data_IF_174965413494
#
_entry.id   IF_174965413494
#
_cell.length_a   1.000
_cell.length_b   1.000
_cell.length_c   1.000
_cell.angle_alpha   90.00
_cell.angle_beta   90.00
_cell.angle_gamma   90.00
#
_symmetry.space_group_name_H-M   'P 1'
#
loop_
_entity.id
_entity.type
_entity.pdbx_description
1 polymer ?
#
# COMPACT_ATOMS: atom_id res chain seq x y z
N UNK A 1 12.29 4.89 16.98
CA UNK A 1 11.10 5.84 17.16
C UNK A 1 11.26 7.14 16.87
N UNK A 2 11.97 8.03 15.90
CA UNK A 2 11.97 8.98 15.87
C UNK A 2 10.41 9.70 15.40
N UNK A 3 10.37 10.93 15.13
CA UNK A 3 8.92 11.67 14.56
C UNK A 3 9.49 11.41 13.40
N UNK A 4 10.45 11.54 12.86
CA UNK A 4 10.36 11.87 11.77
C UNK A 4 10.11 10.06 11.21
N UNK A 5 10.45 8.90 11.54
CA UNK A 5 9.88 7.63 11.06
C UNK A 5 8.68 7.77 11.25
N UNK A 6 7.62 8.20 12.25
CA UNK A 6 6.78 7.43 12.49
C UNK A 6 5.18 8.80 11.23
N UNK A 7 5.89 9.76 11.17
CA UNK A 7 5.13 10.66 10.07
C UNK A 7 5.40 9.94 8.57
N UNK A 8 7.09 9.69 8.46
CA UNK A 8 7.25 8.75 7.08
C UNK A 8 6.44 7.79 6.42
N UNK A 9 6.28 7.04 7.81
CA UNK A 9 5.69 5.61 7.87
C UNK A 9 3.86 6.05 7.74
N UNK A 10 3.73 7.00 8.65
CA UNK A 10 1.97 7.47 8.10
C UNK A 10 1.31 8.31 7.23
N UNK A 11 2.88 8.83 6.38
CA UNK A 11 2.70 9.31 4.80
C UNK A 11 2.72 8.20 3.94
N UNK A 12 3.48 7.31 3.99
CA UNK A 12 3.33 5.85 2.99
C UNK A 12 2.42 4.60 3.34
N UNK A 13 1.88 4.76 4.71
CA UNK A 13 0.67 3.93 5.07
C UNK A 13 -0.65 5.25 4.40
N UNK A 14 -0.37 6.21 4.19
CA UNK A 14 -1.90 6.96 3.76
C UNK A 14 -1.89 7.16 2.40
N UNK A 15 -0.42 7.57 1.50
CA UNK A 15 -0.39 7.91 0.04
C UNK A 15 0.02 6.38 -0.71
N UNK A 16 0.54 5.24 0.11
CA UNK A 16 0.77 4.52 -0.60
C UNK A 16 2.45 4.63 -1.43
N UNK A 17 2.69 5.36 -1.44
CA UNK A 17 4.26 5.88 -1.94
C UNK A 17 4.73 7.39 -1.23
N UNK A 18 6.03 6.86 -1.19
CA UNK A 18 6.44 8.20 -0.51
C UNK A 18 8.21 8.79 -1.37
N UNK A 19 8.74 10.20 -1.11
CA UNK A 19 9.28 10.45 -2.55
C UNK A 19 10.60 10.79 -1.38
N UNK A 20 11.71 11.03 -1.98
CA UNK A 20 12.93 11.18 -1.23
C UNK A 20 12.80 12.45 -0.85
N UNK A 21 12.23 13.56 -1.50
CA UNK A 21 12.23 14.60 -1.11
C UNK A 21 11.27 15.07 0.28
N UNK A 22 10.16 13.99 0.24
CA UNK A 22 9.68 14.06 1.16
C UNK A 22 9.84 13.53 2.76
N UNK A 23 11.00 12.69 2.42
CA UNK A 23 12.12 11.80 3.49
C UNK A 23 12.99 13.18 3.91
N UNK A 24 13.57 13.65 2.94
CA UNK A 24 14.20 14.55 3.41
C UNK A 24 13.80 16.15 4.32
N UNK A 25 13.02 16.35 4.01
CA UNK A 25 11.95 17.41 4.73
C UNK A 25 11.31 16.97 6.02
N UNK A 26 11.11 15.63 5.91
CA UNK A 26 10.88 14.88 7.17
C UNK A 26 11.66 15.24 8.36
N UNK A 27 12.89 14.82 7.61
CA UNK A 27 14.29 14.49 8.90
C UNK A 27 14.65 15.66 9.11
N UNK A 28 14.42 16.93 8.08
CA UNK A 28 14.89 18.31 8.08
C UNK A 28 14.01 18.70 9.37
N UNK A 29 12.95 18.33 9.63
CA UNK A 29 12.22 19.24 10.39
C UNK A 29 11.79 18.51 11.32
N UNK A 30 11.87 16.93 11.90
CA UNK A 30 11.79 16.42 12.82
C UNK A 30 13.53 15.68 13.47
N UNK A 31 14.53 16.04 12.91
CA UNK A 31 15.62 15.30 13.18
C UNK A 31 15.82 13.85 12.50
N UNK A 32 16.99 13.83 12.63
CA UNK A 32 17.83 12.23 11.56
C UNK A 32 16.85 11.23 12.17
N UNK A 33 16.88 10.94 11.14
CA UNK A 33 16.28 9.36 11.28
C UNK A 33 17.60 8.15 11.91
N UNK A 34 17.41 7.12 12.95
CA UNK A 34 18.64 6.54 12.80
C UNK A 34 18.73 5.84 11.71
N UNK A 35 19.85 5.07 11.03
CA UNK A 35 19.50 3.94 9.87
C UNK A 35 18.89 2.92 9.87
N UNK A 36 18.59 2.13 11.38
CA UNK A 36 17.67 1.30 11.29
C UNK A 36 16.17 2.11 10.76
N UNK A 37 15.86 2.92 11.31
CA UNK A 37 14.67 3.80 10.72
C UNK A 37 14.33 4.03 9.11
N UNK A 38 15.85 4.42 9.11
CA UNK A 38 15.68 4.62 7.33
C UNK A 38 15.67 3.09 6.91
N UNK A 39 16.22 2.35 7.33
CA UNK A 39 16.02 0.89 6.63
C UNK A 39 14.76 0.34 6.48
N UNK A 40 14.33 0.31 7.70
CA UNK A 40 12.48 -0.33 7.60
C UNK A 40 11.33 0.97 7.25
N UNK A 41 12.19 2.10 6.61
CA UNK A 41 11.29 2.62 6.06
C UNK A 41 11.61 2.64 4.33
N UNK A 42 12.42 2.58 3.92
CA UNK A 42 13.00 1.43 2.73
C UNK A 42 12.72 0.33 2.78
N UNK A 43 12.48 -0.48 3.60
CA UNK A 43 11.96 -2.24 3.43
C UNK A 43 10.43 -1.68 3.15
N UNK A 44 9.49 -0.67 3.86
CA UNK A 44 7.74 -0.39 4.20
C UNK A 44 7.19 0.03 2.66
N UNK A 45 8.38 0.84 2.38
CA UNK A 45 8.19 1.50 0.87
C UNK A 45 8.69 0.66 -0.47
N UNK A 46 9.66 -0.85 -0.03
CA UNK A 46 9.54 -1.91 -1.10
C UNK A 46 8.30 -2.78 -1.22
N UNK A 47 7.41 -2.90 0.36
CA UNK A 47 7.14 -3.78 0.20
C UNK A 47 5.41 -2.81 -0.11
N UNK A 48 4.82 -2.20 -0.09
CA UNK A 48 4.17 -1.04 -0.31
C UNK A 48 4.29 -0.97 -1.98
N UNK A 49 5.73 -1.25 -2.79
CA UNK A 49 6.10 -0.98 -4.19
C UNK A 49 5.10 -2.55 -4.51
N UNK A 50 5.70 -3.68 -3.59
CA UNK A 50 5.32 -4.78 -3.84
C UNK A 50 4.02 -4.84 -4.16
N UNK A 51 3.11 -4.65 -2.97
CA UNK A 51 1.93 -5.20 -2.64
C UNK A 51 0.88 -3.86 -4.35
N UNK A 52 1.61 -2.92 -4.76
CA UNK A 52 1.13 -2.20 -5.65
C UNK A 52 1.47 -2.79 -6.80
N UNK A 53 2.18 -3.53 -7.06
CA UNK A 53 3.02 -4.56 -8.42
C UNK A 53 2.63 -5.74 -7.99
N UNK A 54 1.59 -5.83 -7.08
CA UNK A 54 1.52 -7.51 -7.31
C UNK A 54 0.29 -7.96 -7.93
N UNK A 55 0.31 -8.15 -9.55
CA UNK A 55 -0.08 -8.79 -10.15
C UNK A 55 -1.43 -9.38 -10.19
N UNK A 56 -2.36 -9.28 -9.74
CA UNK A 56 -3.86 -10.09 -9.96
C UNK A 56 -4.22 -11.23 -10.37
N UNK A 57 -3.78 -12.33 -10.25
CA UNK A 57 -4.25 -13.69 -10.77
C UNK A 57 -5.26 -14.05 -11.72
N UNK A 58 -5.80 -14.58 -12.49
CA UNK A 58 -6.89 -14.78 -13.11
C UNK A 58 -7.32 -16.09 -12.24
N UNK A 59 -6.59 -16.63 -11.06
CA UNK A 59 -7.37 -17.41 -10.35
C UNK A 59 -8.17 -16.85 -9.40
N UNK A 60 -7.46 -15.54 -9.03
CA UNK A 60 -8.02 -14.59 -7.92
C UNK A 60 -9.20 -13.75 -8.25
N UNK A 61 -9.28 -13.26 -9.92
CA UNK A 61 -9.97 -12.70 -10.34
C UNK A 61 -11.40 -13.39 -10.35
N UNK A 62 -10.70 -14.71 -10.85
CA UNK A 62 -11.92 -15.66 -10.68
C UNK A 62 -13.09 -15.75 -9.62
N UNK A 63 -11.99 -15.65 -8.81
CA UNK A 63 -12.59 -15.90 -7.39
C UNK A 63 -13.56 -14.79 -6.72
N UNK A 64 -12.73 -13.85 -7.07
CA UNK A 64 -13.40 -12.53 -6.46
C UNK A 64 -15.05 -12.07 -7.69
N UNK A 65 -14.98 -12.32 -9.01
CA UNK A 65 -15.96 -12.71 -9.82
C UNK A 65 -17.10 -13.63 -8.97
N UNK A 66 -16.89 -14.89 -8.92
CA UNK A 66 -17.52 -15.49 -7.68
C UNK A 66 -18.47 -14.91 -6.77
N UNK A 67 -17.65 -14.64 -6.28
CA UNK A 67 -18.08 -13.35 -4.72
C UNK A 67 -18.71 -12.66 -4.97
N UNK A 68 -18.50 -11.76 -6.10
CA UNK A 68 -19.15 -10.37 -6.70
C UNK A 68 -20.67 -11.22 -6.87
N UNK A 69 -20.93 -12.11 -7.21
CA UNK A 69 -22.20 -12.82 -7.51
C UNK A 69 -23.03 -13.27 -6.20
N UNK A 70 -21.85 -13.38 -5.13
CA UNK A 70 -22.86 -14.35 -4.09
C UNK A 70 -22.99 -13.39 -2.82
N UNK A 71 -22.18 -12.64 -2.89
CA UNK A 71 -21.61 -11.70 -1.53
C UNK A 71 -23.20 -10.51 -1.60
N UNK A 72 -23.42 -9.95 -0.34
CA UNK A 72 -24.66 -8.93 -0.50
C UNK A 72 -24.03 -7.83 -1.10
N UNK A 73 -24.63 -6.54 -1.77
CA UNK A 73 -23.65 -5.31 -2.44
C UNK A 73 -23.31 -4.27 -0.95
N UNK A 74 -22.04 -4.68 -1.16
CA UNK A 74 -21.91 -3.39 -0.61
C UNK A 74 -21.38 -3.75 1.01
N UNK A 75 -21.11 -5.07 1.28
CA UNK A 75 -20.63 -6.30 2.07
C UNK A 75 -19.06 -5.98 1.90
N UNK A 76 -18.36 -6.03 2.81
CA UNK A 76 -16.93 -5.79 3.06
C UNK A 76 -16.33 -7.36 2.28
N UNK A 77 -17.05 -8.33 1.59
CA UNK A 77 -16.11 -9.20 0.58
C UNK A 77 -16.79 -8.81 -0.24
N UNK A 78 -17.44 -8.48 -0.81
CA UNK A 78 -18.48 -7.61 -2.29
C UNK A 78 -17.16 -6.28 -2.55
N UNK A 79 -16.78 -5.81 -1.78
CA UNK A 79 -15.79 -4.52 -1.45
C UNK A 79 -14.47 -4.97 -2.06
N UNK A 80 -14.18 -6.01 -1.57
CA UNK A 80 -12.77 -6.79 -1.88
C UNK A 80 -12.67 -7.22 -2.76
N UNK A 81 -13.83 -7.87 -2.91
CA UNK A 81 -13.69 -8.67 -5.00
C UNK A 81 -13.69 -7.65 -5.70
N UNK A 82 -14.33 -6.97 -5.54
CA UNK A 82 -14.82 -5.09 -6.81
C UNK A 82 -13.21 -5.13 -6.96
N UNK A 83 -12.17 -5.14 -5.52
CA UNK A 83 -10.85 -4.04 -5.61
C UNK A 83 -9.80 -4.80 -6.39
N UNK A 84 -10.50 -6.49 -6.56
CA UNK A 84 -9.56 -7.68 -7.19
C UNK A 84 -9.77 -7.12 -8.43
N UNK A 85 -11.34 -7.12 -8.79
CA UNK A 85 -11.72 -7.35 -10.23
C UNK A 85 -11.38 -6.26 -11.41
N UNK A 86 -11.19 -4.93 -10.55
CA UNK A 86 -11.51 -3.52 -10.89
C UNK A 86 -9.36 -3.20 -11.23
N UNK A 87 -8.97 -3.71 -10.32
CA UNK A 87 -6.96 -3.92 -10.29
C UNK A 87 -6.51 -5.21 -11.34
N UNK A 88 -7.27 -5.94 -12.05
CA UNK A 88 -7.19 -7.13 -12.98
C UNK A 88 -7.77 -6.25 -13.85
N UNK A 89 -8.64 -5.56 -14.43
CA UNK A 89 -9.09 -4.93 -15.45
C UNK A 89 -8.50 -3.47 -15.67
N UNK A 90 -8.04 -3.30 -14.96
CA UNK A 90 -7.86 -1.41 -15.12
C UNK A 90 -5.74 -2.04 -15.99
N UNK A 91 -5.82 -2.87 -16.17
CA UNK A 91 -4.38 -3.84 -16.70
C UNK A 91 -3.53 -3.86 -15.81
N UNK A 92 -3.16 -4.62 -14.82
CA UNK A 92 -1.96 -5.09 -13.78
C UNK A 92 -0.86 -4.26 -14.09
#
# INVERSE_FOLDING_TARGET
MTEAFEKAKALLESQGSLSNEEVEKLVAEHGEMTDEEKMELEAARHKKAREADEEVTLEQYLEAVKTLDNAEEGSDEYKKAEAIVKKYESGG
#
